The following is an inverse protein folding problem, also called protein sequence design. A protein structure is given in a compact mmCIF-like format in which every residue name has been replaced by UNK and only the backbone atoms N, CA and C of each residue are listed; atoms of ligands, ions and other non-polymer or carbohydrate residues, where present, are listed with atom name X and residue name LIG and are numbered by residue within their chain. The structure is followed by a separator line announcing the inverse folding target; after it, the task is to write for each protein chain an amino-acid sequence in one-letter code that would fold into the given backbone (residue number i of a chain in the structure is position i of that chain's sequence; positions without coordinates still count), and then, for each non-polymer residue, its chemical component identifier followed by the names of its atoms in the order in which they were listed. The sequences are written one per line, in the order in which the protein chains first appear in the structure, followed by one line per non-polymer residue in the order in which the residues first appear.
data_IF_606861427908
#
_entry.id   IF_606861427908
#
_cell.length_a   1.000
_cell.length_b   1.000
_cell.length_c   1.000
_cell.angle_alpha   90.00
_cell.angle_beta   90.00
_cell.angle_gamma   90.00
#
_symmetry.space_group_name_H-M   'P 1'
#
loop_
_entity.id
_entity.type
_entity.pdbx_description
1 polymer ?
#
# COMPACT_ATOMS: atom_id res chain seq x y z
N UNK A 1 -7.51 30.21 -28.95
CA UNK A 1 -7.33 30.03 -27.74
C UNK A 1 -6.43 27.96 -27.89
N UNK A 2 -5.16 28.10 -28.39
CA UNK A 2 -4.45 27.02 -28.12
C UNK A 2 -4.66 26.20 -26.60
N UNK A 3 -5.28 25.32 -26.56
CA UNK A 3 -5.70 24.17 -25.32
C UNK A 3 -3.68 23.76 -25.15
N UNK A 4 -3.53 24.13 -24.70
CA UNK A 4 -1.58 24.38 -24.09
C UNK A 4 -2.25 22.99 -23.39
N UNK A 5 -1.83 21.58 -24.03
CA UNK A 5 -2.12 20.53 -23.37
C UNK A 5 -0.98 20.10 -22.62
N UNK A 6 -0.57 20.29 -21.15
CA UNK A 6 0.59 20.34 -20.68
C UNK A 6 0.46 18.08 -20.19
N UNK A 7 1.11 17.59 -21.27
CA UNK A 7 1.56 16.15 -20.96
C UNK A 7 2.07 15.92 -19.89
N UNK A 8 3.13 16.74 -19.25
CA UNK A 8 3.53 16.70 -18.29
C UNK A 8 2.63 16.23 -17.22
N UNK A 9 1.76 17.76 -16.89
CA UNK A 9 1.00 17.60 -15.94
C UNK A 9 0.34 16.07 -16.14
N UNK A 10 -0.47 15.45 -17.41
CA UNK A 10 -1.31 14.38 -17.31
C UNK A 10 -0.65 12.93 -16.78
N UNK A 11 0.73 12.93 -16.77
CA UNK A 11 2.22 12.40 -16.73
C UNK A 11 2.21 12.17 -15.20
N UNK A 12 2.07 13.13 -14.79
CA UNK A 12 2.05 13.31 -12.72
C UNK A 12 1.00 12.92 -12.42
N UNK A 13 -0.41 13.37 -13.11
CA UNK A 13 -1.89 12.34 -12.41
C UNK A 13 -1.51 11.07 -12.91
N UNK A 14 -1.14 10.55 -14.01
CA UNK A 14 -0.93 8.59 -13.70
C UNK A 14 0.05 8.64 -12.82
N UNK A 15 1.11 9.11 -12.50
CA UNK A 15 2.03 8.63 -11.34
C UNK A 15 1.30 8.75 -9.73
N UNK A 16 0.40 9.91 -9.97
CA UNK A 16 -0.44 10.02 -8.21
C UNK A 16 -1.44 8.81 -8.42
N UNK A 17 -1.90 8.55 -9.84
CA UNK A 17 -3.01 7.73 -9.80
C UNK A 17 -2.22 6.28 -9.48
N UNK A 18 -1.01 5.94 -9.71
CA UNK A 18 -0.19 4.71 -9.97
C UNK A 18 -0.08 4.20 -8.10
N UNK A 19 0.40 5.82 -7.91
CA UNK A 19 1.33 5.31 -6.34
C UNK A 19 -0.33 5.48 -5.42
N UNK A 20 -1.86 6.39 -5.71
CA UNK A 20 -2.93 5.61 -4.71
C UNK A 20 -3.02 4.39 -4.93
N UNK A 21 -3.26 4.05 -5.83
CA UNK A 21 -3.48 2.30 -6.01
C UNK A 21 -2.86 1.60 -5.33
N UNK A 22 -0.88 1.69 -5.16
CA UNK A 22 -0.01 1.22 -4.58
C UNK A 22 0.11 1.27 -3.32
N UNK A 23 -0.70 2.42 -2.72
CA UNK A 23 -1.02 2.30 -1.08
C UNK A 23 -2.14 1.63 -1.03
N UNK A 24 -3.44 1.46 -1.56
CA UNK A 24 -4.79 0.46 -1.31
C UNK A 24 -4.37 -0.68 -1.56
N UNK A 25 -3.38 -0.87 -2.51
CA UNK A 25 -2.78 -2.44 -2.38
C UNK A 25 -2.17 -2.91 -1.00
N UNK A 26 -1.08 -2.25 -0.94
CA UNK A 26 -0.44 -2.28 0.65
C UNK A 26 -1.24 -2.02 1.53
N UNK A 27 -2.44 -1.14 2.06
CA UNK A 27 -3.82 -1.27 2.91
C UNK A 27 -4.36 -3.11 2.64
N UNK A 28 -5.26 -3.23 2.16
CA UNK A 28 -5.72 -4.30 1.93
C UNK A 28 -4.79 -5.59 2.41
N UNK A 29 -3.73 -6.08 1.87
CA UNK A 29 -2.44 -6.74 2.08
C UNK A 29 -2.18 -6.68 3.87
N UNK A 30 -1.83 -5.13 4.44
CA UNK A 30 -1.58 -4.86 5.70
C UNK A 30 -3.28 -5.37 6.59
N UNK A 31 -4.44 -4.93 5.97
CA UNK A 31 -5.70 -5.05 7.07
C UNK A 31 -6.18 -6.85 7.26
N UNK A 32 -5.27 -7.73 6.11
CA UNK A 32 -5.94 -8.56 6.03
C UNK A 32 -4.72 -10.08 6.70
N UNK A 33 -3.25 -9.39 6.83
CA UNK A 33 -2.57 -9.87 7.85
C UNK A 33 -3.41 -9.61 9.29
N UNK A 34 -2.97 -8.37 9.97
CA UNK A 34 -4.04 -7.75 11.10
C UNK A 34 -4.82 -8.53 10.90
N UNK A 35 -5.78 -8.87 10.54
CA UNK A 35 -7.32 -9.37 11.00
C UNK A 35 -6.74 -10.78 11.13
N UNK A 36 -5.76 -11.55 10.19
CA UNK A 36 -5.58 -12.56 10.26
C UNK A 36 -4.61 -13.13 11.39
N UNK A 37 -3.86 -12.14 12.34
CA UNK A 37 -2.82 -12.64 12.78
C UNK A 37 -3.45 -12.13 14.48
N UNK A 38 -4.47 -11.00 14.65
CA UNK A 38 -5.10 -10.77 15.97
C UNK A 38 -6.21 -12.22 16.11
N UNK A 39 -6.56 -12.50 14.63
CA UNK A 39 -7.59 -13.74 15.13
C UNK A 39 -6.88 -14.94 15.52
N UNK A 40 -5.38 -15.34 15.14
CA UNK A 40 -4.72 -16.41 15.18
C UNK A 40 -4.24 -16.37 16.95
N UNK A 41 -3.88 -15.29 17.29
CA UNK A 41 -3.58 -15.27 18.62
C UNK A 41 -5.12 -15.19 19.44
N UNK A 42 -6.11 -14.76 18.80
CA UNK A 42 -7.04 -14.81 20.00
C UNK A 42 -7.31 -16.23 20.28
N UNK A 43 -7.57 -17.07 18.73
CA UNK A 43 -7.66 -18.72 19.21
C UNK A 43 -6.98 -19.05 20.27
N UNK A 44 -5.35 -18.77 19.60
CA UNK A 44 -4.68 -19.76 20.36
C UNK A 44 -5.18 -19.13 22.06
N UNK A 45 -4.92 -18.15 22.41
CA UNK A 45 -5.22 -17.43 23.91
C UNK A 45 -6.78 -18.13 24.65
N UNK A 46 -7.70 -18.29 23.54
CA UNK A 46 -8.81 -19.01 24.13
C UNK A 46 -8.39 -20.68 24.39
N UNK A 47 -7.59 -21.52 23.20
CA UNK A 47 -7.98 -22.84 23.30
C UNK A 47 -6.51 -23.07 24.88
N UNK A 48 -5.75 -22.43 24.86
CA UNK A 48 -4.86 -22.09 25.85
C UNK A 48 -5.19 -21.66 27.33
N UNK A 49 -6.12 -20.91 27.80
CA UNK A 49 -6.57 -20.65 28.35
C UNK A 49 -8.51 -21.60 28.81
N UNK A 50 -8.52 -22.24 28.05
CA UNK A 50 -9.53 -23.51 28.20
C UNK A 50 -8.52 -24.76 28.98
N UNK A 51 -7.26 -25.35 28.27
CA UNK A 51 -6.90 -26.23 28.75
C UNK A 51 -5.65 -26.54 29.90
N UNK A 52 -5.58 -24.78 29.84
CA UNK A 52 -4.33 -24.89 30.85
C UNK A 52 -4.84 -24.17 32.57
N UNK A 53 -6.30 -23.46 32.29
CA UNK A 53 -6.97 -22.87 33.93
C UNK A 53 -5.64 -21.98 33.71
N UNK A 54 -5.90 -21.05 33.24
CA UNK A 54 -4.57 -19.87 33.67
C UNK A 54 -5.24 -18.99 34.56
N UNK A 55 -4.43 -18.35 35.32
CA UNK A 55 -4.36 -17.51 37.31
C UNK A 55 -5.02 -16.50 36.30
N UNK A 56 -5.26 -15.64 37.31
CA UNK A 56 -5.70 -14.44 37.32
C UNK A 56 -4.25 -13.31 36.66
N UNK A 57 -3.35 -13.65 37.68
CA UNK A 57 -2.31 -13.01 36.88
C UNK A 57 -1.46 -13.22 35.50
N UNK A 58 -1.83 -14.54 35.07
CA UNK A 58 -1.01 -14.78 33.54
C UNK A 58 -2.69 -14.38 32.89
N UNK A 59 -3.44 -14.28 32.72
CA UNK A 59 -4.60 -13.91 31.93
C UNK A 59 -4.53 -12.42 32.00
N UNK A 60 -3.91 -11.35 32.94
CA UNK A 60 -3.86 -10.31 32.86
C UNK A 60 -2.72 -9.64 32.06
N UNK A 61 -1.30 -10.41 32.10
CA UNK A 61 -0.75 -10.71 31.15
C UNK A 61 -0.47 -10.56 29.71
N UNK A 62 -1.62 -12.07 29.42
CA UNK A 62 -1.65 -12.09 27.94
C UNK A 62 -2.70 -11.20 27.23
N UNK A 63 -3.65 -10.95 27.95
CA UNK A 63 -4.11 -9.48 27.49
C UNK A 63 -4.04 -8.28 27.41
N UNK A 64 -3.06 -7.65 28.24
CA UNK A 64 -2.28 -6.53 28.03
C UNK A 64 -1.05 -6.61 26.59
N UNK A 65 -0.10 -7.64 26.65
CA UNK A 65 0.48 -8.47 25.62
C UNK A 65 -0.46 -8.37 24.27
N UNK A 66 -1.79 -8.78 24.26
CA UNK A 66 -2.77 -8.87 23.12
C UNK A 66 -3.35 -7.40 22.63
N UNK A 67 -3.45 -6.63 23.23
CA UNK A 67 -3.61 -5.28 23.35
C UNK A 67 -2.06 -4.93 22.91
N UNK A 68 -1.15 -5.22 23.30
CA UNK A 68 0.51 -4.12 22.78
C UNK A 68 0.38 -5.04 21.31
N UNK A 69 0.33 -6.31 20.82
CA UNK A 69 0.46 -6.86 19.95
C UNK A 69 -0.39 -5.89 18.71
N UNK A 70 -1.85 -5.92 19.25
CA UNK A 70 -2.98 -5.26 18.38
C UNK A 70 -2.62 -3.81 17.92
N UNK A 71 -2.28 -3.53 19.20
CA UNK A 71 -1.90 -1.49 18.67
C UNK A 71 -0.47 -1.24 17.19
N UNK A 72 0.44 -2.84 17.87
CA UNK A 72 1.73 -2.69 17.21
C UNK A 72 1.24 -2.94 15.58
N UNK A 73 0.50 -4.02 15.64
CA UNK A 73 0.15 -4.39 14.10
C UNK A 73 -0.69 -3.93 13.83
N UNK A 74 -1.73 -2.83 14.12
CA UNK A 74 -2.56 -1.70 13.73
C UNK A 74 -1.99 -1.01 13.35
N UNK A 75 -1.23 -0.27 14.01
CA UNK A 75 -0.14 0.97 13.65
C UNK A 75 0.27 0.78 12.54
N UNK A 76 1.21 -0.72 12.29
CA UNK A 76 2.40 -0.75 11.05
C UNK A 76 1.53 -1.28 10.08
N UNK A 77 0.55 -2.15 9.80
CA UNK A 77 0.18 -3.08 8.61
C UNK A 77 -1.24 -1.98 8.51
N UNK A 78 -2.16 -1.44 8.55
CA UNK A 78 -3.09 -0.39 8.50
C UNK A 78 -2.82 0.96 8.60
N UNK A 79 -2.55 2.03 9.85
CA UNK A 79 -2.71 2.66 9.79
C UNK A 79 -1.51 3.75 9.02
N UNK A 80 -0.05 3.26 8.88
CA UNK A 80 0.85 3.35 8.08
C UNK A 80 0.41 3.39 6.60
N UNK A 81 -0.12 2.52 6.01
CA UNK A 81 -0.54 2.76 4.53
C UNK A 81 -1.50 3.75 4.41
N UNK A 82 -2.45 3.88 5.32
CA UNK A 82 -3.97 4.72 4.82
C UNK A 82 -3.33 5.89 4.97
N UNK A 83 -2.77 6.64 5.98
CA UNK A 83 -1.70 8.06 6.07
C UNK A 83 -0.84 8.65 4.79
N UNK A 84 0.07 7.36 4.33
CA UNK A 84 0.01 7.61 3.25
C UNK A 84 -0.80 7.80 1.85
N UNK A 85 -1.87 7.16 1.88
CA UNK A 85 -3.16 7.11 0.70
C UNK A 85 -3.80 8.55 1.16
N UNK A 86 -3.54 8.87 2.11
CA UNK A 86 -4.44 10.38 2.57
C UNK A 86 -3.26 11.40 2.22
N UNK A 87 -1.76 11.03 1.62
CA UNK A 87 -0.69 12.08 1.49
C UNK A 87 -0.41 12.28 3.12
N UNK A 88 -0.55 11.84 4.23
CA UNK A 88 -0.22 12.57 5.48
C UNK A 88 1.25 11.93 5.30
N UNK A 89 2.62 12.26 5.77
CA UNK A 89 3.40 11.83 6.02
C UNK A 89 4.61 11.80 5.04
N UNK A 90 5.39 10.98 4.77
CA UNK A 90 6.80 10.80 4.04
C UNK A 90 6.05 9.98 2.65
N UNK A 91 5.51 10.75 1.98
CA UNK A 91 5.06 9.55 0.62
C UNK A 91 6.45 8.99 -0.15
N UNK A 92 6.35 7.81 -1.32
CA UNK A 92 7.03 7.82 -1.87
C UNK A 92 7.66 8.68 -3.09
N UNK A 93 8.38 8.84 -3.29
CA UNK A 93 9.07 10.30 -4.42
C UNK A 93 8.42 9.67 -5.77
N UNK A 94 8.45 10.67 -6.24
CA UNK A 94 7.76 10.46 -7.75
C UNK A 94 9.08 9.54 -8.54
N UNK A 95 10.23 9.71 -8.21
CA UNK A 95 11.00 9.00 -8.67
C UNK A 95 11.16 7.38 -8.46
N UNK A 96 11.08 7.38 -7.58
CA UNK A 96 10.99 6.09 -6.40
C UNK A 96 9.15 5.35 -7.01
N UNK A 97 8.16 6.10 -7.32
CA UNK A 97 7.00 5.40 -8.25
C UNK A 97 7.46 5.53 -9.63
N UNK A 98 8.72 6.07 -10.12
CA UNK A 98 8.94 5.77 -11.45
C UNK A 98 9.99 4.36 -11.49
N UNK A 99 10.99 4.13 -10.62
CA UNK A 99 11.73 3.19 -10.45
C UNK A 99 10.51 1.84 -10.40
N UNK A 100 9.18 1.35 -9.37
CA UNK A 100 7.97 0.71 -9.39
C UNK A 100 7.60 0.77 -10.30
N UNK A 101 6.84 1.56 -11.49
CA UNK A 101 6.42 1.49 -12.32
C UNK A 101 7.23 0.77 -13.43
N UNK A 102 8.98 1.08 -13.72
CA UNK A 102 9.45 0.97 -14.70
C UNK A 102 9.94 -0.58 -14.08
N UNK A 103 9.68 -1.52 -13.01
CA UNK A 103 9.94 -2.94 -13.11
C UNK A 103 8.89 -3.57 -13.76
N UNK A 104 7.76 -3.20 -13.93
CA UNK A 104 6.49 -3.44 -14.47
C UNK A 104 6.52 -3.34 -16.43
N UNK A 105 6.93 -1.89 -16.91
CA UNK A 105 7.09 -1.70 -17.78
C UNK A 105 8.58 -0.95 -18.14
N UNK A 106 9.26 -2.24 -18.33
CA UNK A 106 10.70 -1.93 -18.75
C UNK A 106 10.91 -0.96 -20.00
N UNK A 107 10.22 -0.75 -20.82
CA UNK A 107 10.52 -0.21 -22.36
C UNK A 107 10.17 1.65 -22.01
N UNK A 108 9.68 1.78 -20.81
CA UNK A 108 9.61 3.44 -20.46
C UNK A 108 10.27 3.66 -18.78
N UNK A 109 10.92 2.75 -18.61
CA UNK A 109 11.50 3.20 -17.30
C UNK A 109 12.35 4.29 -17.48
N UNK A 110 13.53 4.12 -18.17
CA UNK A 110 14.18 4.98 -17.79
C UNK A 110 13.72 6.55 -18.40
N UNK A 111 12.80 6.09 -19.95
CA UNK A 111 12.66 7.18 -20.08
C UNK A 111 11.64 8.02 -19.08
N UNK A 112 10.35 7.52 -18.36
CA UNK A 112 9.91 8.01 -17.07
C UNK A 112 10.98 8.73 -15.73
N UNK A 113 11.93 7.86 -15.17
CA UNK A 113 13.15 8.78 -14.53
C UNK A 113 13.98 9.74 -15.37
N UNK A 114 14.12 9.99 -16.36
CA UNK A 114 14.90 11.32 -17.31
C UNK A 114 13.47 12.42 -16.93
N UNK A 115 12.67 11.91 -17.36
CA UNK A 115 11.35 13.04 -16.95
C UNK A 115 11.25 13.68 -16.34
N UNK A 116 11.12 13.02 -14.96
CA UNK A 116 10.83 13.65 -13.84
C UNK A 116 12.17 13.87 -13.34
N UNK A 117 13.56 13.81 -13.57
CA UNK A 117 14.78 14.16 -13.33
C UNK A 117 14.79 15.69 -14.26
N UNK A 118 14.76 15.62 -14.83
CA UNK A 118 14.54 16.75 -15.89
C UNK A 118 14.02 18.17 -15.28
N UNK A 119 12.98 17.43 -14.94
CA UNK A 119 11.80 18.53 -14.44
C UNK A 119 12.71 19.13 -13.14
N UNK A 120 12.73 18.33 -12.44
CA UNK A 120 13.24 18.60 -11.10
C UNK A 120 14.79 19.13 -10.85
N UNK A 121 15.69 19.09 -12.22
CA UNK A 121 16.89 19.71 -12.27
C UNK A 121 16.72 21.09 -12.74
N UNK A 122 15.42 20.88 -14.05
CA UNK A 122 15.01 22.46 -14.41
C UNK A 122 14.75 23.67 -13.80
N UNK A 123 14.54 22.80 -12.25
CA UNK A 123 13.98 24.75 -11.46
C UNK A 123 15.31 25.47 -11.58
N UNK A 124 16.42 25.42 -11.47
CA UNK A 124 17.49 26.05 -11.28
C UNK A 124 17.94 26.84 -12.42
N UNK A 125 17.57 26.59 -13.55
CA UNK A 125 17.94 27.50 -15.02
C UNK A 125 17.22 28.43 -15.85
N UNK A 126 17.81 29.87 -15.70
CA UNK A 126 17.31 30.82 -16.27
C UNK A 126 16.07 30.88 -18.07
N UNK A 127 17.06 29.41 -18.31
CA UNK A 127 16.44 29.45 -19.67
C UNK A 127 15.59 28.32 -20.15
N UNK A 128 14.54 27.94 -19.73
CA UNK A 128 13.78 26.56 -19.85
C UNK A 128 13.22 26.16 -21.21
N UNK A 129 13.28 27.54 -22.18
CA UNK A 129 12.17 27.07 -23.28
C UNK A 129 12.51 25.86 -23.79
N UNK A 130 13.42 25.31 -24.05
CA UNK A 130 14.25 24.22 -24.88
C UNK A 130 14.25 22.69 -23.99
N UNK A 131 14.20 22.56 -22.98
CA UNK A 131 13.89 21.80 -21.39
C UNK A 131 12.87 21.36 -21.34
N UNK A 132 11.78 22.91 -21.10
CA UNK A 132 10.39 22.21 -20.96
C UNK A 132 9.75 21.83 -22.26
N UNK A 133 10.32 21.99 -23.76
CA UNK A 133 9.92 21.71 -25.04
C UNK A 133 9.80 20.09 -25.12
N UNK A 134 11.50 19.28 -24.32
CA UNK A 134 11.58 18.46 -24.50
C UNK A 134 10.93 17.20 -23.10
N UNK A 135 10.69 18.08 -22.27
CA UNK A 135 9.87 17.24 -21.52
C UNK A 135 8.12 16.76 -21.89
N UNK A 136 7.88 17.93 -22.60
CA UNK A 136 6.46 17.94 -22.80
C UNK A 136 6.62 16.79 -24.09
N UNK A 137 7.59 16.95 -25.19
CA UNK A 137 7.82 15.79 -25.96
C UNK A 137 7.90 14.27 -25.30
N UNK A 138 8.90 14.13 -24.25
CA UNK A 138 9.16 12.84 -23.89
C UNK A 138 7.96 12.67 -22.96
N UNK A 139 7.40 13.20 -22.52
CA UNK A 139 5.84 13.13 -21.75
C UNK A 139 4.35 12.47 -22.80
N UNK A 140 4.64 13.12 -24.03
CA UNK A 140 3.65 12.91 -24.50
C UNK A 140 3.65 11.38 -24.95
N UNK A 141 4.96 10.53 -25.33
CA UNK A 141 5.95 9.51 -25.79
C UNK A 141 4.52 8.71 -24.19
N UNK A 142 4.60 8.61 -23.36
CA UNK A 142 4.72 7.91 -22.33
C UNK A 142 2.78 7.60 -22.06
N UNK A 143 2.18 8.25 -22.31
CA UNK A 143 0.94 8.92 -22.62
C UNK A 143 -0.45 7.56 -22.95
N UNK A 144 0.16 6.72 -23.93
CA UNK A 144 -0.84 5.56 -24.10
C UNK A 144 -0.14 4.32 -23.15
N UNK A 145 0.51 4.87 -21.75
CA UNK A 145 1.11 3.57 -21.04
C UNK A 145 -0.18 3.79 -19.69
N UNK A 146 -0.11 2.35 -19.08
CA UNK A 146 -1.38 2.84 -18.42
C UNK A 146 -1.03 2.09 -16.74
N UNK A 147 0.17 3.18 -15.92
CA UNK A 147 0.78 2.78 -14.85
C UNK A 147 0.06 1.98 -13.70
N UNK A 148 -1.22 2.31 -13.66
CA UNK A 148 -2.30 2.12 -12.59
C UNK A 148 -2.50 0.47 -13.30
N UNK A 149 -2.51 -0.37 -14.14
CA UNK A 149 -2.10 -1.46 -14.80
C UNK A 149 -0.91 -2.31 -13.32
N UNK A 150 0.09 -1.62 -13.54
CA UNK A 150 1.45 -2.30 -12.68
C UNK A 150 0.73 -2.86 -11.64
N UNK A 151 -0.24 -2.66 -10.88
CA UNK A 151 -0.89 -3.11 -9.33
C UNK A 151 -2.25 -3.61 -9.63
N UNK A 152 -2.07 -4.94 -9.56
CA UNK A 152 -2.94 -5.97 -9.01
C UNK A 152 -3.64 -6.35 -8.13
N UNK A 153 -5.07 -5.42 -7.67
CA UNK A 153 -5.56 -6.04 -6.48
C UNK A 153 -6.22 -7.57 -6.21
N UNK A 154 -6.28 -8.16 -7.59
CA UNK A 154 -6.62 -9.26 -7.27
C UNK A 154 -6.14 -10.65 -6.59
N UNK A 155 -4.52 -10.64 -7.22
CA UNK A 155 -3.68 -11.04 -6.55
C UNK A 155 -3.80 -10.85 -4.38
N UNK A 156 -4.57 -9.87 -3.87
CA UNK A 156 -4.68 -9.88 -2.64
C UNK A 156 -5.94 -11.11 -2.52
N UNK A 157 -6.54 -11.82 -3.30
CA UNK A 157 -7.32 -12.65 -3.21
C UNK A 157 -6.83 -13.96 -2.11
N UNK A 158 -5.00 -14.29 -2.42
CA UNK A 158 -4.87 -15.13 -1.84
C UNK A 158 -4.53 -14.73 -0.37
N UNK A 159 -4.18 -13.85 -0.33
CA UNK A 159 -4.32 -13.21 1.19
C UNK A 159 -5.69 -13.38 2.48
N UNK A 160 -6.55 -13.37 1.40
CA UNK A 160 -8.52 -13.35 1.77
C UNK A 160 -7.96 -14.98 2.53
N UNK A 161 -7.50 -16.01 2.05
CA UNK A 161 -7.62 -17.46 2.56
C UNK A 161 -6.70 -17.67 3.72
N UNK A 162 -5.48 -16.79 3.94
CA UNK A 162 -5.29 -17.00 5.27
C UNK A 162 -5.83 -16.07 6.32
N UNK A 163 -6.40 -15.19 6.04
CA UNK A 163 -7.49 -14.45 7.42
C UNK A 163 -8.82 -15.52 6.85
N UNK A 164 -9.28 -16.11 6.40
CA UNK A 164 -11.00 -16.81 6.57
C UNK A 164 -10.52 -18.14 7.61
N UNK A 165 -9.59 -18.67 6.98
CA UNK A 165 -9.21 -20.08 8.14
C UNK A 165 -9.22 -19.45 9.50
N UNK A 166 -8.61 -19.02 10.14
CA UNK A 166 -8.81 -18.34 11.26
C UNK A 166 -10.22 -17.75 11.93
N UNK A 167 -10.69 -17.13 11.13
CA UNK A 167 -11.74 -16.42 11.02
C UNK A 167 -13.00 -17.62 11.69
N UNK A 168 -12.79 -18.67 10.59
CA UNK A 168 -13.68 -19.74 10.57
C UNK A 168 -13.37 -20.44 11.53
N UNK A 169 -12.61 -20.90 11.94
CA UNK A 169 -12.46 -21.76 13.59
C UNK A 169 -13.29 -20.62 14.68
N UNK A 170 -12.79 -19.11 14.54
CA UNK A 170 -13.89 -18.65 15.81
C UNK A 170 -15.42 -18.74 15.54
N UNK A 171 -15.77 -18.40 14.43
CA UNK A 171 -16.82 -18.95 13.91
C UNK A 171 -17.51 -20.46 14.22
N UNK A 172 -16.97 -21.61 14.27
CA UNK A 172 -16.90 -22.92 14.71
C UNK A 172 -17.11 -22.78 16.12
N UNK A 173 -15.85 -22.42 17.15
CA UNK A 173 -16.05 -22.28 18.45
C UNK A 173 -17.07 -21.48 19.37
N UNK A 174 -17.33 -20.26 18.55
CA UNK A 174 -18.23 -19.69 19.23
C UNK A 174 -19.91 -20.56 18.82
N UNK A 175 -20.03 -20.81 18.04
CA UNK A 175 -21.33 -21.65 17.49
C UNK A 175 -21.46 -22.87 18.65
N UNK A 176 -20.28 -23.68 18.38
CA UNK A 176 -20.42 -24.68 19.48
C UNK A 176 -20.83 -24.03 21.05
N UNK A 177 -20.11 -23.00 21.39
CA UNK A 177 -20.30 -22.55 23.04
C UNK A 177 -21.67 -21.98 23.08
N UNK A 178 -22.46 -21.94 22.09
CA UNK A 178 -23.91 -21.54 22.23
C UNK A 178 -25.03 -22.36 22.66
N UNK A 179 -24.20 -24.14 22.45
CA UNK A 179 -25.12 -24.92 22.66
C UNK A 179 -24.55 -25.76 23.98
#
# INVERSE_FOLDING_TARGET
MQWNQNYYDELIHKVDAFTRKYYINQLIRGSLYFIGLVTVVFVAFNLLEHYFYFSKAVRKILFFSFIGLFGLSLWHWVITPMMHYFKLGKLISQEEAAKIIGTHFANVKDKLINVLQLKSQSVGYTDRTLIDASIQQKASELKPVPFVAAIDLQKNRKYIQYAILPLFLLGSLWLWSLR
#
